data_IF_486320142432
#
_entry.id   IF_486320142432
#
_cell.length_a   1.000
_cell.length_b   1.000
_cell.length_c   1.000
_cell.angle_alpha   90.00
_cell.angle_beta   90.00
_cell.angle_gamma   90.00
#
_symmetry.space_group_name_H-M   'P 1'
#
loop_
_entity.id
_entity.type
_entity.pdbx_description
1 polymer ?
#
# COMPACT_ATOMS: atom_id res chain seq x y z
N UNK A 1 -41.01 2.71 -2.12
CA UNK A 1 -40.56 4.17 -2.35
C UNK A 1 -39.14 4.31 -2.71
N UNK A 2 -39.06 4.60 -4.38
CA UNK A 2 -37.70 4.45 -4.97
C UNK A 2 -36.73 5.97 -4.25
N UNK A 3 -35.74 5.72 -4.28
CA UNK A 3 -34.92 7.11 -3.83
C UNK A 3 -33.45 6.37 -4.24
N UNK A 4 -32.67 6.46 -4.65
CA UNK A 4 -32.46 7.62 -5.78
C UNK A 4 -31.07 6.94 -6.95
N UNK A 5 -32.28 6.30 -7.91
CA UNK A 5 -30.67 6.47 -8.94
C UNK A 5 -30.26 7.24 -10.24
N UNK A 6 -29.28 7.71 -10.32
CA UNK A 6 -28.84 8.05 -11.57
C UNK A 6 -28.30 9.30 -11.33
N UNK A 7 -27.31 9.59 -11.05
CA UNK A 7 -25.99 10.94 -11.12
C UNK A 7 -25.19 11.17 -11.93
N UNK A 8 -25.80 10.83 -13.56
CA UNK A 8 -24.58 10.95 -14.64
C UNK A 8 -25.44 11.61 -15.63
N UNK A 9 -25.85 13.10 -15.73
CA UNK A 9 -26.65 13.68 -16.89
C UNK A 9 -25.64 14.58 -17.26
N UNK A 10 -24.98 14.74 -18.72
CA UNK A 10 -24.35 15.13 -19.99
C UNK A 10 -23.90 16.50 -19.38
N UNK A 11 -22.51 16.63 -20.14
CA UNK A 11 -22.22 17.51 -20.60
C UNK A 11 -22.23 17.02 -22.10
N UNK A 12 -22.71 17.68 -22.75
CA UNK A 12 -23.07 17.40 -24.09
C UNK A 12 -23.92 18.97 -24.94
N UNK A 13 -23.93 19.41 -25.94
CA UNK A 13 -24.15 20.48 -26.39
C UNK A 13 -24.18 21.92 -25.76
N UNK A 14 -23.18 23.10 -25.97
CA UNK A 14 -23.48 24.25 -26.12
C UNK A 14 -22.27 24.50 -27.38
N UNK A 15 -22.55 24.22 -28.49
CA UNK A 15 -21.80 24.56 -29.63
C UNK A 15 -23.03 25.19 -30.55
N UNK A 16 -23.62 26.36 -30.03
CA UNK A 16 -24.85 26.72 -31.19
C UNK A 16 -23.84 27.65 -31.98
N UNK A 17 -23.81 27.34 -33.62
CA UNK A 17 -23.66 27.89 -34.58
C UNK A 17 -23.17 29.46 -34.48
N UNK A 18 -22.51 30.23 -34.53
CA UNK A 18 -22.24 31.89 -35.17
C UNK A 18 -21.75 31.63 -36.21
N UNK A 19 -22.89 31.48 -37.80
CA UNK A 19 -21.95 31.70 -38.57
C UNK A 19 -21.14 33.17 -38.78
N UNK A 20 -20.19 33.57 -38.94
CA UNK A 20 -19.64 34.60 -39.34
C UNK A 20 -18.45 34.27 -40.40
N UNK A 21 -19.16 35.06 -42.04
CA UNK A 21 -17.84 34.45 -42.54
C UNK A 21 -16.85 35.17 -42.57
N UNK A 22 -15.79 34.19 -43.37
CA UNK A 22 -14.20 34.31 -43.50
C UNK A 22 -13.64 33.11 -43.84
N UNK A 23 -13.63 32.35 -45.08
CA UNK A 23 -12.79 32.10 -45.94
C UNK A 23 -11.50 31.23 -45.80
N UNK A 24 -11.92 29.83 -45.98
CA UNK A 24 -10.76 28.90 -46.70
C UNK A 24 -10.55 27.94 -45.86
N UNK A 25 -11.10 26.83 -44.81
CA UNK A 25 -10.32 25.30 -45.00
C UNK A 25 -11.06 24.31 -45.29
N UNK A 26 -10.09 23.05 -45.01
CA UNK A 26 -10.21 21.67 -46.03
C UNK A 26 -9.96 21.01 -44.88
N UNK A 27 -10.20 20.30 -43.68
CA UNK A 27 -9.54 19.49 -42.96
C UNK A 27 -11.24 19.04 -42.11
N UNK A 28 -11.95 18.01 -42.63
CA UNK A 28 -13.14 17.27 -41.10
C UNK A 28 -12.23 16.35 -40.27
N UNK A 29 -12.31 16.94 -39.34
CA UNK A 29 -11.77 15.91 -38.07
C UNK A 29 -13.41 14.79 -38.17
N UNK A 30 -13.33 14.08 -39.05
CA UNK A 30 -14.06 12.79 -39.16
C UNK A 30 -13.56 11.85 -37.56
N UNK A 31 -14.98 11.75 -37.22
CA UNK A 31 -14.43 10.37 -35.76
C UNK A 31 -14.48 9.24 -36.80
N UNK A 32 -13.62 8.68 -36.05
CA UNK A 32 -12.84 7.46 -36.67
C UNK A 32 -13.48 6.24 -36.36
N UNK A 33 -14.99 6.06 -37.82
CA UNK A 33 -15.70 5.12 -37.39
C UNK A 33 -15.40 3.29 -36.89
N UNK A 34 -14.02 3.16 -37.11
CA UNK A 34 -13.89 2.32 -36.67
C UNK A 34 -13.04 1.74 -35.05
N UNK A 35 -12.31 3.35 -33.93
CA UNK A 35 -12.31 3.26 -33.21
C UNK A 35 -13.82 3.19 -32.14
N UNK A 36 -15.21 3.87 -33.00
CA UNK A 36 -15.97 3.64 -32.15
C UNK A 36 -16.81 2.03 -32.07
N UNK A 37 -16.44 1.69 -33.55
CA UNK A 37 -16.76 -0.13 -33.48
C UNK A 37 -16.07 -0.82 -32.28
N UNK A 38 -14.24 -0.40 -32.40
CA UNK A 38 -13.85 -1.50 -31.12
C UNK A 38 -14.19 -1.32 -29.79
N UNK A 39 -14.51 0.23 -29.62
CA UNK A 39 -14.93 0.50 -28.13
C UNK A 39 -16.26 -0.04 -28.00
N UNK A 40 -17.23 -0.33 -28.80
CA UNK A 40 -18.67 -0.93 -28.52
C UNK A 40 -18.34 -2.33 -28.73
N UNK A 41 -17.74 -2.78 -28.99
CA UNK A 41 -17.29 -4.49 -28.91
C UNK A 41 -16.67 -4.65 -27.88
N UNK A 42 -16.16 -4.08 -27.10
CA UNK A 42 -14.67 -3.66 -25.95
C UNK A 42 -15.74 -3.68 -24.70
N UNK A 43 -17.20 -2.71 -24.73
CA UNK A 43 -17.68 -2.34 -23.79
C UNK A 43 -19.22 -3.63 -23.68
N UNK A 44 -19.38 -4.28 -24.99
CA UNK A 44 -20.13 -5.75 -24.64
C UNK A 44 -19.18 -6.80 -24.23
N UNK A 45 -17.70 -7.47 -24.05
CA UNK A 45 -17.55 -8.28 -23.71
C UNK A 45 -17.11 -7.93 -21.77
N UNK A 46 -16.55 -6.79 -22.05
CA UNK A 46 -16.62 -6.36 -20.24
C UNK A 46 -18.18 -6.45 -19.86
N UNK A 47 -19.09 -6.14 -20.35
CA UNK A 47 -20.33 -6.52 -19.39
C UNK A 47 -20.84 -8.09 -19.50
N UNK A 48 -20.13 -8.73 -20.56
CA UNK A 48 -20.18 -10.13 -20.41
C UNK A 48 -19.75 -10.61 -19.09
N UNK A 49 -17.86 -10.62 -19.06
CA UNK A 49 -17.05 -10.68 -17.94
C UNK A 49 -17.53 -10.39 -16.50
N UNK A 50 -18.26 -9.31 -16.49
CA UNK A 50 -18.76 -8.62 -15.08
C UNK A 50 -20.02 -9.11 -14.48
N UNK A 51 -20.43 -9.91 -15.64
CA UNK A 51 -21.99 -11.12 -15.62
C UNK A 51 -21.48 -11.93 -14.98
N UNK A 52 -20.64 -12.91 -15.46
CA UNK A 52 -20.27 -13.92 -15.11
C UNK A 52 -19.51 -13.96 -13.97
N UNK A 53 -18.37 -13.15 -13.98
CA UNK A 53 -17.56 -12.64 -12.53
C UNK A 53 -18.86 -12.58 -10.93
N UNK A 54 -20.35 -11.69 -11.52
CA UNK A 54 -20.83 -11.74 -10.50
C UNK A 54 -21.76 -13.13 -10.36
N UNK A 55 -21.78 -13.71 -11.80
CA UNK A 55 -22.58 -15.19 -10.84
C UNK A 55 -21.40 -16.13 -10.01
N UNK A 56 -20.33 -15.86 -10.72
CA UNK A 56 -19.24 -17.10 -9.70
C UNK A 56 -19.21 -16.22 -8.37
N UNK A 57 -19.16 -15.05 -7.84
CA UNK A 57 -19.09 -14.83 -6.44
C UNK A 57 -20.51 -15.05 -5.56
N UNK A 58 -21.83 -15.07 -6.75
CA UNK A 58 -22.84 -15.65 -5.96
C UNK A 58 -22.65 -17.59 -5.48
N UNK A 59 -22.10 -17.59 -6.64
CA UNK A 59 -21.87 -18.92 -6.55
C UNK A 59 -21.32 -19.16 -5.02
N UNK A 60 -19.77 -18.38 -5.33
CA UNK A 60 -18.78 -18.53 -4.35
C UNK A 60 -19.41 -18.18 -3.16
N UNK A 61 -20.38 -17.05 -2.81
CA UNK A 61 -20.90 -16.98 -1.47
C UNK A 61 -22.03 -18.03 -1.19
N UNK A 62 -22.82 -19.02 -1.58
CA UNK A 62 -23.20 -20.16 -1.58
C UNK A 62 -22.16 -21.50 -1.33
N UNK A 63 -21.32 -21.22 -1.11
CA UNK A 63 -20.32 -22.69 -1.65
C UNK A 63 -19.86 -22.60 -0.26
N UNK A 64 -19.38 -21.37 0.53
CA UNK A 64 -18.84 -20.92 1.68
C UNK A 64 -19.97 -20.94 2.57
N UNK A 65 -21.23 -20.49 2.14
CA UNK A 65 -22.63 -21.02 3.41
C UNK A 65 -22.68 -22.67 3.72
N UNK A 66 -22.39 -22.72 2.72
CA UNK A 66 -22.93 -24.72 2.88
C UNK A 66 -21.53 -25.17 3.28
N UNK A 67 -20.65 -24.97 3.29
CA UNK A 67 -18.98 -25.68 3.99
C UNK A 67 -19.09 -25.14 5.21
N UNK A 68 -19.52 -24.08 5.45
CA UNK A 68 -19.95 -23.29 7.31
C UNK A 68 -21.30 -24.33 7.96
N UNK A 69 -21.94 -24.79 7.13
CA UNK A 69 -23.20 -25.39 7.66
C UNK A 69 -22.86 -26.96 7.94
N UNK A 70 -21.76 -27.21 6.44
CA UNK A 70 -21.92 -28.66 6.61
C UNK A 70 -20.29 -29.65 7.91
N UNK A 71 -19.50 -28.53 8.23
CA UNK A 71 -18.70 -29.05 9.18
C UNK A 71 -19.34 -28.97 10.44
N UNK A 72 -18.52 -29.45 11.39
CA UNK A 72 -19.19 -29.55 12.70
C UNK A 72 -18.41 -28.35 13.46
N UNK A 73 -19.18 -27.26 13.83
CA UNK A 73 -19.25 -26.08 14.15
C UNK A 73 -18.13 -26.15 15.20
N UNK A 74 -16.77 -26.41 14.65
CA UNK A 74 -15.36 -25.19 15.31
C UNK A 74 -15.64 -24.10 14.27
N UNK A 75 -15.41 -22.86 15.00
CA UNK A 75 -15.18 -22.36 14.62
C UNK A 75 -13.62 -22.14 14.29
N UNK A 76 -12.63 -22.06 13.12
CA UNK A 76 -11.47 -22.26 12.89
C UNK A 76 -11.39 -20.65 13.72
N UNK A 77 -10.84 -20.48 14.87
CA UNK A 77 -10.46 -19.27 15.52
C UNK A 77 -8.91 -19.13 14.87
N UNK A 78 -9.18 -18.11 14.25
CA UNK A 78 -8.47 -17.31 13.39
C UNK A 78 -7.16 -17.07 14.01
N UNK A 79 -5.85 -18.11 13.60
CA UNK A 79 -4.89 -18.40 15.13
C UNK A 79 -4.12 -16.45 14.15
N UNK A 80 -4.01 -16.31 15.90
CA UNK A 80 -3.40 -15.14 15.77
C UNK A 80 -1.60 -15.23 16.19
N UNK A 81 -0.87 -13.94 15.36
CA UNK A 81 0.82 -14.60 16.25
C UNK A 81 0.86 -12.92 16.55
N UNK A 82 1.54 -12.74 17.72
CA UNK A 82 2.15 -11.45 17.95
C UNK A 82 3.82 -11.68 17.22
N UNK A 83 3.56 -10.03 16.15
CA UNK A 83 4.73 -9.43 15.98
C UNK A 83 5.53 -8.44 16.77
N UNK A 84 6.75 -8.67 17.56
CA UNK A 84 7.21 -7.31 18.10
C UNK A 84 7.75 -6.36 17.50
N UNK A 85 7.46 -4.95 18.05
CA UNK A 85 8.19 -4.15 17.50
C UNK A 85 9.49 -3.47 18.19
N UNK A 86 10.46 -3.01 17.85
CA UNK A 86 11.65 -2.51 18.10
C UNK A 86 11.36 -1.47 18.30
N UNK A 87 12.57 -0.83 19.48
CA UNK A 87 13.18 0.42 19.35
C UNK A 87 14.97 0.02 19.74
N UNK A 88 15.52 1.15 20.29
CA UNK A 88 16.95 0.57 20.58
C UNK A 88 16.73 1.64 21.41
N UNK A 89 17.99 1.12 22.18
CA UNK A 89 18.74 2.12 23.14
C UNK A 89 20.25 2.93 22.42
N UNK A 90 20.59 3.53 23.43
CA UNK A 90 21.84 4.37 23.05
C UNK A 90 23.13 3.68 22.55
N UNK A 91 23.06 2.86 22.95
CA UNK A 91 24.64 2.12 22.04
C UNK A 91 24.29 1.10 21.06
N UNK A 92 22.99 1.34 20.89
CA UNK A 92 22.55 0.60 18.90
C UNK A 92 21.62 -0.67 19.67
N UNK A 93 21.69 -1.18 20.87
CA UNK A 93 21.14 -2.29 21.45
C UNK A 93 19.31 -2.47 21.32
N UNK A 94 18.99 -3.76 20.10
CA UNK A 94 17.87 -3.85 20.01
C UNK A 94 16.56 -3.77 21.19
N UNK A 95 15.92 -3.18 21.32
CA UNK A 95 15.25 -3.67 22.66
C UNK A 95 13.23 -3.66 21.54
N UNK A 96 12.41 -4.86 22.57
CA UNK A 96 11.09 -4.88 22.13
C UNK A 96 10.51 -3.85 22.54
N UNK A 97 9.90 -2.81 22.31
CA UNK A 97 8.50 -1.93 22.70
C UNK A 97 7.12 -2.33 23.13
N UNK A 98 6.73 -3.14 22.14
CA UNK A 98 5.27 -3.83 21.75
C UNK A 98 5.34 -5.22 21.04
N UNK A 99 4.06 -5.55 21.09
CA UNK A 99 3.78 -6.43 19.58
C UNK A 99 2.27 -6.01 19.01
N UNK A 100 2.14 -6.38 17.89
CA UNK A 100 1.67 -6.54 16.94
C UNK A 100 0.36 -7.24 17.20
N UNK A 101 -0.83 -7.55 17.54
CA UNK A 101 -1.18 -9.02 17.07
C UNK A 101 -1.81 -9.05 15.64
N UNK A 102 -1.47 -10.25 14.85
CA UNK A 102 -2.21 -10.28 13.47
C UNK A 102 -2.71 -11.56 13.19
N UNK A 103 -3.47 -11.73 12.68
CA UNK A 103 -3.88 -13.05 11.88
C UNK A 103 -2.83 -14.09 11.28
N UNK A 104 -2.44 -14.79 11.60
CA UNK A 104 -1.49 -16.36 11.02
C UNK A 104 -1.85 -15.78 9.52
N UNK A 105 -2.61 -16.10 9.05
CA UNK A 105 -3.05 -15.72 7.67
C UNK A 105 -3.21 -14.60 6.73
N UNK A 106 -3.23 -13.70 7.67
CA UNK A 106 -3.22 -12.18 7.12
C UNK A 106 -2.00 -12.06 6.15
N UNK A 107 -2.08 -11.81 4.81
CA UNK A 107 -0.66 -10.85 3.67
C UNK A 107 0.24 -10.52 4.53
N UNK A 108 1.08 -10.85 4.25
CA UNK A 108 2.45 -10.05 4.30
C UNK A 108 2.89 -8.99 4.75
N UNK A 109 2.27 -8.11 3.55
CA UNK A 109 2.68 -6.64 3.26
C UNK A 109 1.25 -5.92 4.04
N UNK A 110 0.28 -6.94 4.37
CA UNK A 110 -0.73 -5.93 5.74
C UNK A 110 -0.02 -6.09 6.76
N UNK A 111 0.45 -7.36 7.27
CA UNK A 111 1.49 -7.26 8.22
C UNK A 111 2.73 -6.43 8.52
N UNK A 112 3.35 -5.94 7.64
CA UNK A 112 4.28 -4.95 7.04
C UNK A 112 4.01 -3.70 7.56
N UNK A 113 2.62 -3.20 6.79
CA UNK A 113 1.70 -1.94 7.00
C UNK A 113 1.53 -2.07 8.54
N UNK A 114 1.15 -2.65 9.23
CA UNK A 114 0.38 -3.29 10.85
C UNK A 114 1.59 -2.64 11.61
N UNK A 115 3.26 -3.44 11.23
CA UNK A 115 4.46 -3.16 11.96
C UNK A 115 4.49 -1.81 11.66
N UNK A 116 4.36 -1.25 10.77
CA UNK A 116 4.90 0.70 10.30
C UNK A 116 4.09 1.24 11.21
N UNK A 117 3.20 1.28 11.01
CA UNK A 117 1.72 1.73 11.82
C UNK A 117 2.00 1.71 13.05
N UNK A 118 2.62 0.68 13.45
CA UNK A 118 2.87 0.92 15.24
C UNK A 118 3.87 1.31 15.39
N UNK A 119 4.81 1.26 14.59
CA UNK A 119 6.36 1.90 15.30
C UNK A 119 5.85 2.94 14.60
N UNK A 120 5.78 3.58 14.16
CA UNK A 120 5.83 5.36 13.74
C UNK A 120 4.60 5.26 15.21
N UNK A 121 3.58 5.11 15.58
CA UNK A 121 2.80 5.41 16.70
C UNK A 121 3.42 5.52 18.31
N UNK A 122 4.21 4.41 18.19
CA UNK A 122 5.25 4.06 19.68
C UNK A 122 6.29 4.63 19.83
N UNK A 123 6.97 4.52 18.35
CA UNK A 123 8.67 4.98 18.61
C UNK A 123 8.81 6.77 17.69
N UNK A 124 8.12 6.50 16.90
CA UNK A 124 8.67 7.95 16.17
C UNK A 124 7.60 8.52 15.98
N UNK A 125 6.76 9.38 17.18
CA UNK A 125 5.42 10.24 17.85
C UNK A 125 4.51 11.05 16.85
N UNK A 126 4.20 9.32 15.93
CA UNK A 126 3.39 9.39 14.98
C UNK A 126 3.64 9.74 13.74
N UNK A 127 4.92 9.44 13.24
CA UNK A 127 5.00 10.00 12.18
C UNK A 127 4.85 8.09 11.25
N UNK A 128 3.86 8.61 10.20
CA UNK A 128 3.79 7.43 9.30
C UNK A 128 4.98 7.05 7.89
N UNK A 129 4.39 5.86 7.84
CA UNK A 129 5.15 5.16 6.59
C UNK A 129 4.32 4.03 6.21
N UNK A 130 4.62 3.33 4.88
CA UNK A 130 3.56 2.72 3.95
C UNK A 130 5.10 1.18 3.49
N UNK A 131 4.26 0.17 3.65
CA UNK A 131 4.70 -0.85 3.14
C UNK A 131 4.37 -1.27 1.78
N UNK A 132 4.69 -0.52 1.00
CA UNK A 132 4.63 -0.36 -0.77
C UNK A 132 4.10 -1.92 -1.52
N UNK A 133 5.56 -2.95 -1.10
CA UNK A 133 5.11 -4.17 -2.19
C UNK A 133 6.50 -4.36 -1.72
N UNK A 134 6.69 -5.79 -2.13
CA UNK A 134 7.37 -7.38 -1.52
C UNK A 134 7.61 -7.57 -2.88
N UNK A 135 8.98 -7.17 -3.79
CA UNK A 135 9.54 -8.06 -5.02
C UNK A 135 11.04 -8.79 -4.46
N UNK A 136 10.93 -9.71 -5.45
CA UNK A 136 11.81 -10.79 -5.77
C UNK A 136 13.09 -10.11 -6.37
N UNK A 137 14.27 -10.13 -5.91
CA UNK A 137 15.31 -9.39 -6.65
C UNK A 137 16.24 -10.42 -6.09
N UNK A 138 17.22 -10.91 -7.31
CA UNK A 138 18.41 -11.89 -7.18
C UNK A 138 17.59 -13.28 -5.99
N UNK A 139 16.30 -13.83 -6.24
CA UNK A 139 16.05 -15.18 -5.64
C UNK A 139 16.02 -14.20 -3.99
N UNK A 140 15.62 -13.26 -3.62
CA UNK A 140 15.36 -13.21 -2.37
C UNK A 140 14.06 -12.13 -2.14
N UNK A 141 12.95 -11.93 -1.34
CA UNK A 141 11.88 -11.34 -1.06
C UNK A 141 12.03 -9.83 -0.48
N UNK A 142 12.67 -8.71 -1.32
CA UNK A 142 12.69 -7.62 -1.05
C UNK A 142 11.44 -6.64 -0.56
N UNK A 143 11.27 -6.32 1.04
CA UNK A 143 10.34 -4.93 1.50
C UNK A 143 10.72 -3.64 0.75
N UNK A 144 9.95 -2.92 0.14
CA UNK A 144 9.71 -1.22 0.24
C UNK A 144 8.93 -0.74 0.89
N UNK A 145 9.91 -0.07 2.10
CA UNK A 145 8.64 0.59 2.85
C UNK A 145 9.55 2.35 2.31
N UNK A 146 8.28 3.37 2.23
CA UNK A 146 8.32 4.68 2.38
C UNK A 146 8.29 5.43 3.33
N UNK A 147 8.85 5.74 4.11
CA UNK A 147 8.90 6.84 4.90
C UNK A 147 8.39 7.95 4.78
N UNK A 148 7.31 8.64 5.33
CA UNK A 148 6.61 10.12 4.91
C UNK A 148 6.97 10.61 6.05
N UNK A 149 7.70 11.82 5.65
CA UNK A 149 8.05 13.16 6.23
C UNK A 149 6.88 13.45 7.11
N UNK A 150 7.24 14.71 8.12
CA UNK A 150 6.54 15.07 8.96
C UNK A 150 6.57 16.40 7.95
N UNK A 151 4.91 16.91 8.70
CA UNK A 151 4.17 18.06 7.80
C UNK A 151 4.86 19.32 8.13
N UNK A 152 5.48 19.64 8.86
CA UNK A 152 6.93 20.94 8.96
C UNK A 152 6.25 21.48 9.85
N UNK A 153 4.99 21.40 10.38
CA UNK A 153 4.14 22.21 11.48
C UNK A 153 5.12 22.26 12.77
N UNK A 154 4.89 23.65 13.58
CA UNK A 154 5.44 24.09 14.47
C UNK A 154 5.40 22.65 15.49
N UNK A 155 6.37 22.15 15.67
CA UNK A 155 6.23 20.89 16.88
C UNK A 155 5.61 19.59 16.42
N UNK A 156 5.50 19.50 15.27
CA UNK A 156 5.32 17.88 14.25
C UNK A 156 6.69 17.29 14.28
N UNK A 157 6.57 15.82 14.31
CA UNK A 157 7.66 15.41 14.39
C UNK A 157 8.31 15.27 12.78
N UNK A 158 9.47 14.95 12.52
CA UNK A 158 10.23 15.18 11.17
C UNK A 158 11.35 13.61 11.30
N UNK A 159 11.40 13.16 10.26
CA UNK A 159 12.41 12.23 9.88
C UNK A 159 13.67 12.91 9.98
N UNK A 160 13.87 14.04 9.17
CA UNK A 160 14.93 14.33 8.81
C UNK A 160 15.36 15.37 10.00
N UNK A 161 15.17 15.75 10.81
CA UNK A 161 15.03 16.74 11.75
C UNK A 161 15.16 16.37 13.45
N UNK A 162 14.63 14.89 13.48
CA UNK A 162 13.93 14.25 14.83
C UNK A 162 15.27 13.31 14.88
N UNK A 163 14.95 12.32 13.95
CA UNK A 163 15.25 11.14 13.80
C UNK A 163 16.75 10.78 12.55
N UNK A 164 16.88 11.38 12.15
CA UNK A 164 17.99 11.18 10.82
C UNK A 164 19.10 12.17 11.45
N UNK A 165 19.31 12.84 13.51
CA UNK A 165 20.57 13.34 13.54
C UNK A 165 21.50 12.91 14.24
N UNK A 166 22.75 13.37 14.28
CA UNK A 166 23.60 12.47 14.85
C UNK A 166 23.49 11.56 15.27
N UNK A 167 24.98 10.74 15.32
CA UNK A 167 25.20 8.87 14.93
C UNK A 167 24.52 8.56 16.10
N UNK A 168 24.26 8.67 17.59
CA UNK A 168 23.60 8.02 18.17
C UNK A 168 22.40 7.79 17.81
N UNK A 169 21.54 9.28 17.58
CA UNK A 169 20.08 8.90 17.06
C UNK A 169 20.29 8.51 15.62
N UNK A 170 20.83 8.82 14.37
CA UNK A 170 20.61 7.91 13.93
C UNK A 170 20.87 6.37 13.66
N UNK A 171 21.70 5.69 14.15
CA UNK A 171 21.81 4.17 14.74
C UNK A 171 20.27 3.95 15.66
N UNK A 172 19.95 4.13 16.57
CA UNK A 172 19.13 4.18 16.94
C UNK A 172 17.64 3.86 16.33
N UNK A 173 17.78 4.79 15.28
CA UNK A 173 16.48 4.84 14.44
C UNK A 173 17.05 4.00 13.22
N UNK A 174 18.06 3.46 12.64
CA UNK A 174 18.45 2.33 11.62
C UNK A 174 17.63 0.85 12.52
N UNK A 175 18.12 0.54 13.66
CA UNK A 175 18.15 -0.59 14.65
C UNK A 175 16.85 -0.76 14.49
N UNK A 176 15.78 0.59 14.91
CA UNK A 176 14.37 0.41 15.65
C UNK A 176 13.61 0.08 14.12
N UNK A 177 14.06 0.84 12.84
CA UNK A 177 13.22 0.51 11.19
C UNK A 177 13.76 -1.15 11.35
N UNK A 178 15.02 -1.14 11.05
CA UNK A 178 15.43 -2.97 10.72
C UNK A 178 15.13 -3.94 11.55
N UNK A 179 14.92 -3.85 12.06
CA UNK A 179 14.93 -4.88 13.34
C UNK A 179 13.33 -5.72 13.35
N UNK A 180 12.42 -4.12 12.84
CA UNK A 180 10.78 -4.30 13.17
C UNK A 180 10.62 -5.02 11.73
N UNK A 181 10.57 -4.33 11.01
CA UNK A 181 10.71 -4.65 9.71
C UNK A 181 11.50 -6.10 9.04
N UNK A 182 12.53 -6.78 9.52
CA UNK A 182 13.35 -7.94 9.25
C UNK A 182 12.94 -8.86 10.27
N UNK A 183 12.55 -8.68 11.60
CA UNK A 183 11.86 -9.91 12.20
C UNK A 183 12.84 -10.78 12.13
N UNK A 184 14.25 -10.73 12.89
CA UNK A 184 15.37 -11.32 12.47
C UNK A 184 15.46 -12.69 13.14
N UNK A 185 14.33 -12.90 14.39
CA UNK A 185 14.54 -13.94 15.59
C UNK A 185 13.25 -14.39 14.80
N UNK A 186 12.52 -14.18 13.83
CA UNK A 186 10.87 -15.16 13.98
C UNK A 186 11.36 -15.92 12.51
N UNK A 187 11.42 -17.14 13.49
CA UNK A 187 11.23 -18.56 12.85
C UNK A 187 10.74 -18.86 11.08
N UNK A 188 9.59 -18.35 10.92
CA UNK A 188 8.92 -18.42 9.68
C UNK A 188 9.34 -17.41 8.54
N UNK A 189 8.27 -17.70 7.69
CA UNK A 189 8.39 -17.27 6.19
C UNK A 189 8.71 -16.06 6.02
N UNK A 190 9.31 -15.14 5.72
CA UNK A 190 9.73 -13.73 5.45
C UNK A 190 9.91 -13.15 4.54
N UNK A 191 10.10 -11.89 4.58
CA UNK A 191 11.17 -11.12 4.01
C UNK A 191 12.78 -11.06 3.93
N UNK A 192 13.30 -10.97 3.04
CA UNK A 192 14.92 -11.56 3.07
C UNK A 192 15.59 -10.10 3.35
N UNK A 193 15.06 -9.43 3.32
CA UNK A 193 15.44 -7.78 3.26
C UNK A 193 14.25 -6.91 3.14
N UNK A 194 15.04 -5.25 3.32
CA UNK A 194 13.92 -3.86 3.72
C UNK A 194 15.02 -2.92 2.87
N UNK A 195 14.02 -2.17 1.99
CA UNK A 195 14.67 -0.98 1.38
C UNK A 195 13.69 0.07 1.97
N UNK A 196 14.16 1.04 2.14
CA UNK A 196 13.70 2.47 2.81
C UNK A 196 13.92 3.69 1.91
N UNK A 197 12.71 4.45 1.42
CA UNK A 197 12.67 5.57 0.67
C UNK A 197 12.21 6.78 1.73
N UNK A 198 12.05 8.02 1.43
CA UNK A 198 11.85 8.97 2.32
C UNK A 198 11.03 9.85 1.31
N UNK A 199 9.91 9.91 1.54
CA UNK A 199 8.54 10.94 0.38
C UNK A 199 8.68 10.25 -0.89
N UNK A 200 9.55 8.84 -1.23
CA UNK A 200 9.85 8.32 -2.46
C UNK A 200 11.26 8.38 -2.67
N UNK A 201 12.02 8.88 -2.20
CA UNK A 201 13.53 10.05 -2.08
C UNK A 201 14.01 8.38 -1.67
N UNK A 202 15.49 8.68 -2.54
CA UNK A 202 16.18 7.81 -1.46
C UNK A 202 17.03 8.66 -0.78
N UNK A 203 17.38 7.44 0.72
CA UNK A 203 17.34 8.43 2.04
C UNK A 203 18.96 8.22 1.96
N UNK A 204 19.84 9.45 1.69
CA UNK A 204 21.25 9.99 2.08
C UNK A 204 21.58 11.01 2.82
N UNK A 205 21.54 10.47 3.84
CA UNK A 205 21.97 11.31 5.21
C UNK A 205 23.04 10.44 5.82
N UNK A 206 24.35 11.36 6.18
CA UNK A 206 25.30 10.82 7.15
C UNK A 206 25.16 10.13 7.93
N UNK A 207 23.89 10.36 8.64
CA UNK A 207 23.72 9.70 9.92
C UNK A 207 22.97 8.25 9.96
N UNK A 208 22.44 8.14 8.57
CA UNK A 208 21.94 7.19 8.42
C UNK A 208 22.02 6.46 7.23
N UNK A 209 23.16 5.97 7.72
CA UNK A 209 23.83 5.37 5.90
C UNK A 209 23.00 3.84 5.90
N UNK A 210 22.98 3.07 6.49
CA UNK A 210 22.45 1.96 6.38
C UNK A 210 21.04 2.14 5.45
N UNK A 211 20.65 3.16 5.66
CA UNK A 211 18.85 3.13 5.34
C UNK A 211 19.24 3.55 3.57
N UNK A 212 20.18 3.82 2.71
CA UNK A 212 20.35 4.21 1.59
C UNK A 212 20.72 3.53 0.71
N UNK A 213 20.90 2.14 0.86
CA UNK A 213 20.58 0.57 0.76
C UNK A 213 19.83 -0.46 0.84
N UNK A 214 19.40 -1.39 0.48
CA UNK A 214 19.04 -2.79 0.53
C UNK A 214 19.58 -3.37 2.03
N UNK A 215 19.07 -3.66 3.42
CA UNK A 215 19.52 -4.11 4.13
C UNK A 215 19.00 -5.47 4.20
N UNK A 216 19.79 -6.62 4.59
CA UNK A 216 19.66 -8.21 4.21
C UNK A 216 19.40 -8.75 5.91
N UNK A 217 18.11 -9.56 5.75
CA UNK A 217 18.26 -10.19 6.78
C UNK A 217 19.15 -11.20 7.44
#
# INVERSE_FOLDING_TARGET
MKKNMLKIVAILMSLTLLAACGNKENGSAGVNEDTVKQLEEKIVSLEADNAALKEENEALKVEIEELKASGSGELIEEEEEELPVFGAEEDGTMTQVISVVVKTDEPLLTKMQMLGDKLGEEVFGGLTMKALEIKEEDGKNILYVDLIEGSGEVGAKSWIYDYFQGSTGGNMTETALTETFLQREYAGVWVDGVHFTLDGEKIEFDHVPNLSDTILR
#
